data_IF_785504805111
#
_entry.id   IF_785504805111
#
_cell.length_a   1.000
_cell.length_b   1.000
_cell.length_c   1.000
_cell.angle_alpha   90.00
_cell.angle_beta   90.00
_cell.angle_gamma   90.00
#
_symmetry.space_group_name_H-M   'P 1'
#
loop_
_entity.id
_entity.type
_entity.pdbx_description
1 polymer ?
#
# COMPACT_ATOMS: atom_id res chain seq x y z
N UNK A 1 20.40 -45.83 -6.21
CA UNK A 1 21.46 -45.19 -5.22
C UNK A 1 21.35 -44.05 -6.04
N UNK A 2 21.92 -43.65 -7.26
CA UNK A 2 22.17 -41.90 -7.80
C UNK A 2 20.45 -41.90 -7.64
N UNK A 3 19.49 -42.03 -8.21
CA UNK A 3 18.26 -41.77 -8.71
C UNK A 3 17.49 -41.20 -7.15
N UNK A 4 18.57 -41.85 -6.32
CA UNK A 4 17.43 -42.00 -4.66
C UNK A 4 18.36 -40.20 -4.63
N UNK A 5 19.62 -40.43 -4.58
CA UNK A 5 20.01 -38.84 -4.30
C UNK A 5 19.56 -37.74 -5.30
N UNK A 6 19.10 -38.21 -6.45
CA UNK A 6 18.44 -36.97 -7.48
C UNK A 6 17.19 -36.57 -6.87
N UNK A 7 16.32 -37.24 -6.50
CA UNK A 7 15.01 -37.56 -6.08
C UNK A 7 14.83 -36.51 -4.94
N UNK A 8 15.52 -37.06 -3.71
CA UNK A 8 15.93 -36.25 -2.45
C UNK A 8 16.41 -34.59 -2.56
N UNK A 9 16.98 -34.33 -3.66
CA UNK A 9 17.69 -32.86 -4.57
C UNK A 9 17.09 -31.92 -4.97
N UNK A 10 15.68 -32.77 -5.90
CA UNK A 10 14.47 -32.16 -6.41
C UNK A 10 13.69 -32.07 -5.71
N UNK A 11 13.46 -32.83 -4.49
CA UNK A 11 12.14 -32.09 -3.58
C UNK A 11 12.81 -31.34 -2.77
N UNK A 12 13.97 -31.72 -2.24
CA UNK A 12 14.31 -29.88 -1.45
C UNK A 12 14.38 -29.00 -2.33
N UNK A 13 14.85 -29.27 -3.66
CA UNK A 13 14.65 -27.39 -4.31
C UNK A 13 13.08 -26.72 -4.51
N UNK A 14 12.41 -27.68 -4.81
CA UNK A 14 10.74 -28.14 -4.40
C UNK A 14 10.62 -27.50 -3.63
N UNK A 15 10.80 -27.56 -2.57
CA UNK A 15 10.75 -27.44 -1.35
C UNK A 15 11.03 -25.68 -0.72
N UNK A 16 11.91 -25.21 -1.30
CA UNK A 16 12.86 -24.56 -1.04
C UNK A 16 12.46 -23.20 -2.31
N UNK A 17 11.98 -23.59 -3.37
CA UNK A 17 11.26 -22.75 -4.47
C UNK A 17 10.08 -22.49 -3.80
N UNK A 18 9.11 -23.07 -3.22
CA UNK A 18 8.10 -23.06 -2.73
C UNK A 18 7.80 -21.94 -1.39
N UNK A 19 8.82 -22.02 -0.45
CA UNK A 19 8.78 -21.30 1.03
C UNK A 19 9.16 -19.81 0.37
N UNK A 20 10.13 -20.28 -0.81
CA UNK A 20 10.78 -18.33 -1.21
C UNK A 20 9.68 -17.94 -2.26
N UNK A 21 8.88 -18.40 -2.82
CA UNK A 21 7.79 -17.84 -3.49
C UNK A 21 6.38 -17.64 -2.83
N UNK A 22 6.24 -17.77 -1.37
CA UNK A 22 5.70 -17.46 -0.55
C UNK A 22 6.16 -16.19 0.06
N UNK A 23 7.26 -16.69 0.66
CA UNK A 23 7.91 -14.91 1.31
C UNK A 23 7.73 -13.92 0.28
N UNK A 24 7.87 -14.30 -1.01
CA UNK A 24 7.75 -13.16 -2.12
C UNK A 24 6.52 -12.67 -1.88
N UNK A 25 5.81 -13.52 -2.08
CA UNK A 25 4.11 -12.79 -2.17
C UNK A 25 3.95 -12.40 -1.12
N UNK A 26 4.27 -13.00 -0.04
CA UNK A 26 4.45 -11.81 1.22
C UNK A 26 4.76 -10.28 1.25
N UNK A 27 5.76 -10.36 0.82
CA UNK A 27 6.53 -9.26 0.51
C UNK A 27 5.44 -8.12 -0.53
N UNK A 28 5.41 -8.85 -1.44
CA UNK A 28 4.68 -8.12 -2.43
C UNK A 28 3.00 -7.61 -1.98
N UNK A 29 2.84 -8.17 -1.51
CA UNK A 29 1.60 -7.68 -0.37
C UNK A 29 1.74 -6.90 0.45
N UNK A 30 2.67 -6.87 1.34
CA UNK A 30 3.44 -6.24 2.29
C UNK A 30 3.75 -4.73 1.60
N UNK A 31 3.94 -4.75 0.50
CA UNK A 31 4.62 -3.28 -0.45
C UNK A 31 3.14 -2.51 -1.23
N UNK A 32 2.17 -3.46 -1.32
CA UNK A 32 1.03 -3.46 -2.30
C UNK A 32 -0.03 -2.71 -0.95
N UNK A 33 -0.20 -3.47 0.07
CA UNK A 33 -1.40 -2.42 1.27
C UNK A 33 -0.88 -1.43 1.23
N UNK A 34 0.12 -0.56 1.98
CA UNK A 34 0.40 0.71 1.81
C UNK A 34 -0.32 1.47 0.47
N UNK A 35 -0.42 1.05 -0.05
CA UNK A 35 -0.66 1.76 -1.46
C UNK A 35 -2.10 1.69 -1.80
N UNK A 36 -3.18 0.78 -2.01
CA UNK A 36 -4.19 0.38 -1.15
C UNK A 36 -4.92 1.22 -0.35
N UNK A 37 -4.48 1.26 0.77
CA UNK A 37 -4.72 1.61 1.85
C UNK A 37 -5.32 3.13 1.46
N UNK A 38 -3.52 3.71 0.85
CA UNK A 38 -3.63 5.38 0.53
C UNK A 38 -4.64 5.79 -0.17
N UNK A 39 -4.87 4.91 -1.46
CA UNK A 39 -5.77 4.94 -2.57
C UNK A 39 -7.34 5.30 -1.63
N UNK A 40 -7.80 4.18 -1.27
CA UNK A 40 -9.25 4.02 -0.11
C UNK A 40 -8.94 5.28 0.64
N UNK A 41 -8.25 5.88 1.08
CA UNK A 41 -8.44 6.72 2.15
C UNK A 41 -8.36 8.32 1.22
N UNK A 42 -7.78 8.14 0.10
CA UNK A 42 -8.22 8.93 -0.70
C UNK A 42 -9.39 9.31 -1.29
N UNK A 43 -10.12 8.27 -1.45
CA UNK A 43 -11.41 7.87 -2.40
C UNK A 43 -12.91 8.48 -0.84
N UNK A 44 -12.51 7.84 0.22
CA UNK A 44 -13.04 8.20 1.33
C UNK A 44 -13.23 9.82 1.55
N UNK A 45 -11.64 10.23 1.63
CA UNK A 45 -11.63 11.74 1.93
C UNK A 45 -12.73 12.29 1.21
N UNK A 46 -12.47 11.96 -0.34
CA UNK A 46 -13.41 12.90 -1.74
C UNK A 46 -14.97 12.75 -1.46
N UNK A 47 -15.45 11.49 -1.27
CA UNK A 47 -16.56 10.95 -0.78
C UNK A 47 -17.78 11.66 0.29
N UNK A 48 -16.44 11.62 1.84
CA UNK A 48 -16.81 12.67 2.91
C UNK A 48 -16.90 13.68 2.34
N UNK A 49 -15.98 14.54 2.13
CA UNK A 49 -16.63 15.80 1.58
C UNK A 49 -17.49 15.97 0.52
N UNK A 50 -17.63 15.57 -0.02
CA UNK A 50 -19.20 15.64 -1.03
C UNK A 50 -20.31 15.34 -0.12
N UNK A 51 -20.08 14.60 1.23
CA UNK A 51 -21.55 14.71 1.96
C UNK A 51 -21.18 15.77 2.79
N UNK A 52 -20.38 15.94 3.61
CA UNK A 52 -20.38 17.41 4.00
C UNK A 52 -20.46 18.85 3.38
N UNK A 53 -20.06 18.57 2.21
CA UNK A 53 -20.28 19.87 1.53
C UNK A 53 -21.92 20.19 1.27
N UNK A 54 -22.82 19.12 1.84
CA UNK A 54 -24.31 18.69 1.14
C UNK A 54 -24.88 19.94 2.72
N UNK A 55 -24.33 19.80 3.70
CA UNK A 55 -24.63 20.43 5.18
C UNK A 55 -25.17 21.77 4.58
N UNK A 56 -26.24 22.21 4.69
CA UNK A 56 -26.11 24.10 4.48
C UNK A 56 -25.47 24.76 5.23
N UNK A 57 -25.66 24.48 6.83
CA UNK A 57 -25.03 24.75 7.83
C UNK A 57 -22.81 24.98 8.02
N UNK A 58 -22.49 24.31 7.07
CA UNK A 58 -21.22 23.71 7.03
C UNK A 58 -20.53 24.69 5.83
N UNK A 59 -19.54 25.00 6.34
CA UNK A 59 -18.61 26.08 5.67
C UNK A 59 -17.57 25.12 4.81
N UNK A 60 -17.33 25.21 3.27
CA UNK A 60 -16.79 24.65 2.47
C UNK A 60 -14.99 24.08 2.90
N UNK A 61 -14.49 25.07 3.70
CA UNK A 61 -13.55 24.38 3.97
C UNK A 61 -13.67 23.99 5.94
N UNK A 62 -14.41 23.72 6.52
CA UNK A 62 -14.96 22.83 7.24
C UNK A 62 -15.20 21.69 6.84
N UNK A 63 -15.88 21.58 6.04
CA UNK A 63 -16.24 20.32 5.40
C UNK A 63 -15.01 19.35 5.02
N UNK A 64 -13.77 20.29 4.31
CA UNK A 64 -13.08 19.70 3.64
C UNK A 64 -11.77 19.40 5.29
N UNK A 65 -11.79 20.07 6.17
CA UNK A 65 -11.24 20.17 7.52
C UNK A 65 -11.57 18.62 8.53
N UNK A 66 -12.97 18.60 8.01
CA UNK A 66 -13.50 17.56 8.52
C UNK A 66 -13.44 15.93 7.87
N UNK A 67 -13.78 15.80 6.76
CA UNK A 67 -13.40 14.69 5.87
C UNK A 67 -11.73 14.66 5.07
N UNK A 68 -10.67 15.48 5.87
CA UNK A 68 -9.72 15.26 6.33
C UNK A 68 -9.32 14.52 7.40
N UNK A 69 -9.68 14.83 8.52
CA UNK A 69 -9.45 14.70 9.94
C UNK A 69 -10.23 13.38 10.45
N UNK A 70 -10.76 12.70 9.22
CA UNK A 70 -11.78 11.12 9.35
C UNK A 70 -10.46 10.50 8.55
N UNK A 71 -10.26 10.81 7.33
CA UNK A 71 -9.93 9.72 5.89
C UNK A 71 -8.43 9.94 6.14
N UNK A 72 -7.78 11.31 6.52
CA UNK A 72 -6.31 11.19 6.40
C UNK A 72 -5.73 10.17 7.77
N UNK A 73 -4.53 9.09 7.31
CA UNK A 73 -3.66 8.94 8.21
C UNK A 73 -2.99 9.96 9.29
N UNK A 74 -3.19 10.06 10.37
CA UNK A 74 -2.36 10.64 11.46
C UNK A 74 -1.21 10.06 11.49
N UNK A 75 -0.37 8.87 10.93
CA UNK A 75 0.63 8.08 10.63
C UNK A 75 1.39 8.89 9.71
N UNK A 76 2.89 9.47 9.82
CA UNK A 76 3.39 10.09 8.90
C UNK A 76 3.31 9.29 7.74
N UNK A 77 3.50 9.10 6.44
CA UNK A 77 4.03 8.05 5.15
C UNK A 77 5.48 7.50 5.50
N UNK A 78 5.34 6.48 5.81
CA UNK A 78 7.34 5.79 5.57
C UNK A 78 8.46 6.99 5.13
N UNK A 79 8.91 6.84 5.85
CA UNK A 79 10.11 7.63 5.38
C UNK A 79 10.77 7.20 3.61
N UNK A 80 10.82 6.15 3.44
CA UNK A 80 11.08 5.38 2.38
C UNK A 80 9.94 6.01 1.20
N UNK A 81 9.13 6.32 1.52
CA UNK A 81 8.38 6.90 0.30
C UNK A 81 8.34 8.10 -0.06
N UNK A 82 8.91 9.22 0.70
CA UNK A 82 8.94 10.30 0.12
C UNK A 82 10.22 10.25 -0.60
N UNK A 83 11.08 9.30 -0.11
CA UNK A 83 12.29 8.84 -0.81
C UNK A 83 12.13 8.10 -2.25
N UNK A 84 10.98 7.64 -2.47
CA UNK A 84 10.56 7.01 -3.94
C UNK A 84 10.05 8.08 -4.93
N UNK A 85 9.21 9.05 -4.09
CA UNK A 85 8.27 9.84 -5.20
C UNK A 85 9.56 10.70 -5.35
N UNK A 86 9.80 11.33 -4.72
CA UNK A 86 11.51 12.59 -5.19
C UNK A 86 12.47 11.83 -6.16
N UNK A 87 12.28 10.41 -6.26
CA UNK A 87 13.35 10.14 -7.66
C UNK A 87 12.44 9.51 -9.10
N UNK A 88 11.38 9.78 -8.34
CA UNK A 88 10.29 8.76 -9.64
C UNK A 88 9.83 10.10 -10.12
N UNK A 89 9.89 10.84 -9.45
CA UNK A 89 8.74 12.29 -9.75
C UNK A 89 9.10 13.75 -9.73
N UNK A 90 10.60 13.23 -9.65
CA UNK A 90 11.57 14.53 -9.66
C UNK A 90 10.98 14.76 -11.54
N UNK A 91 10.41 16.15 -11.89
CA UNK A 91 10.13 17.01 -12.54
C UNK A 91 11.48 17.42 -12.76
N UNK A 92 12.23 16.57 -13.86
CA UNK A 92 13.29 17.77 -14.50
C UNK A 92 12.51 18.96 -14.70
N UNK A 93 13.19 20.21 -14.22
CA UNK A 93 12.57 21.55 -14.57
C UNK A 93 13.80 21.86 -15.83
#
# INVERSE_FOLDING_TARGET
MIDFFRNIYDKVVEHFATMTTIVLFFTVIKLLIPIVAYIANRIGEHNAYKSFSAIEHLSDDEARAMARSIWRPKSKPPKWWGKLHKKIFKRKK
#
